data_IF_225199721359
#
_entry.id   IF_225199721359
#
_cell.length_a   1.000
_cell.length_b   1.000
_cell.length_c   1.000
_cell.angle_alpha   90.00
_cell.angle_beta   90.00
_cell.angle_gamma   90.00
#
_symmetry.space_group_name_H-M   'P 1'
#
loop_
_entity.id
_entity.type
_entity.pdbx_description
1 polymer ?
#
# COMPACT_ATOMS: atom_id res chain seq x y z
N UNK A 1 -3.55 10.17 -5.04
CA UNK A 1 -4.56 9.74 -6.32
C UNK A 1 -5.49 9.24 -6.35
N UNK A 2 -7.17 8.87 -6.55
CA UNK A 2 -7.89 8.04 -6.74
C UNK A 2 -7.84 7.13 -4.90
N UNK A 3 -7.88 8.03 -3.83
CA UNK A 3 -7.68 8.09 -2.62
C UNK A 3 -8.74 7.43 -1.94
N UNK A 4 -9.66 7.47 -2.60
CA UNK A 4 -11.27 7.57 -1.64
C UNK A 4 -11.31 7.57 -0.62
N UNK A 5 -11.65 7.38 0.46
CA UNK A 5 -11.76 7.36 2.13
C UNK A 5 -10.41 7.62 2.62
N UNK A 6 -9.07 7.15 1.98
CA UNK A 6 -7.76 7.06 2.40
C UNK A 6 -7.62 6.02 3.20
N UNK A 7 -8.05 4.69 2.71
CA UNK A 7 -7.48 3.63 3.06
C UNK A 7 -5.77 3.01 3.05
N UNK A 8 -5.60 3.62 1.55
CA UNK A 8 -4.33 3.29 1.52
C UNK A 8 -3.26 4.33 2.53
N UNK A 9 -3.59 5.28 2.70
CA UNK A 9 -2.78 6.74 3.11
C UNK A 9 -2.77 6.42 4.69
N UNK A 10 -4.31 5.58 5.22
CA UNK A 10 -3.59 5.23 6.94
C UNK A 10 -2.90 3.95 6.79
N UNK A 11 -2.87 3.64 5.89
CA UNK A 11 -1.90 2.43 5.89
C UNK A 11 -0.37 2.45 5.86
N UNK A 12 -0.31 3.26 4.70
CA UNK A 12 1.20 4.08 5.20
C UNK A 12 1.83 4.71 6.29
N UNK A 13 0.76 5.58 6.70
CA UNK A 13 1.15 6.28 8.24
C UNK A 13 1.32 5.06 9.77
N UNK A 14 0.56 4.30 9.30
CA UNK A 14 0.89 3.09 10.40
C UNK A 14 2.44 2.25 10.10
N UNK A 15 2.62 1.71 8.75
CA UNK A 15 3.82 1.92 8.90
C UNK A 15 5.49 2.37 9.40
N UNK A 16 6.25 1.91 9.71
CA UNK A 16 7.27 1.76 10.16
C UNK A 16 8.36 0.27 9.63
N UNK A 17 9.27 1.19 8.75
CA UNK A 17 10.23 0.68 8.47
C UNK A 17 11.60 0.43 9.40
N UNK A 18 12.37 -0.69 9.11
CA UNK A 18 13.69 -0.54 9.87
C UNK A 18 14.60 -0.97 9.29
N UNK A 19 15.74 -0.69 8.92
CA UNK A 19 17.36 -1.56 8.44
C UNK A 19 18.39 -0.84 9.13
N UNK A 20 19.28 -1.91 10.03
CA UNK A 20 19.81 -1.34 10.79
C UNK A 20 20.00 -0.56 11.83
N UNK A 21 20.35 0.58 11.83
CA UNK A 21 20.13 1.38 13.36
C UNK A 21 19.01 2.61 12.05
N UNK A 22 18.85 2.53 10.91
CA UNK A 22 17.71 3.68 10.26
C UNK A 22 16.23 3.34 10.37
N UNK A 23 15.75 4.33 10.53
CA UNK A 23 14.04 4.20 10.41
C UNK A 23 13.50 4.94 9.58
N UNK A 24 12.58 4.73 8.94
CA UNK A 24 11.57 4.91 8.04
C UNK A 24 10.17 5.15 8.58
N UNK A 25 9.24 6.39 8.09
CA UNK A 25 8.24 6.61 8.31
C UNK A 25 7.29 7.33 7.11
N UNK A 26 6.11 7.04 7.27
CA UNK A 26 5.36 7.63 5.75
C UNK A 26 4.86 9.05 6.49
N UNK A 27 4.79 10.28 5.61
CA UNK A 27 3.85 11.32 5.80
C UNK A 27 2.98 11.25 5.08
N UNK A 28 1.65 11.51 4.90
CA UNK A 28 0.64 11.83 3.36
C UNK A 28 0.52 13.14 3.15
N UNK A 29 0.57 12.91 2.44
CA UNK A 29 0.91 14.99 2.10
C UNK A 29 -0.54 15.54 1.42
N UNK A 30 -1.15 14.57 1.06
CA UNK A 30 -2.75 14.86 1.04
C UNK A 30 -3.32 13.73 0.01
N UNK A 31 -4.99 13.76 -0.94
CA UNK A 31 -4.92 12.73 -1.20
C UNK A 31 -5.78 13.72 -2.52
N UNK A 32 -6.07 13.32 -3.20
CA UNK A 32 -7.04 13.59 -4.71
C UNK A 32 -8.18 12.82 -4.87
N UNK A 33 -9.39 12.99 -4.99
CA UNK A 33 -10.78 11.95 -5.35
C UNK A 33 -11.74 13.13 -6.32
N UNK A 34 -12.75 12.09 -7.09
CA UNK A 34 -13.26 13.07 -7.73
C UNK A 34 -14.70 13.03 -7.11
N UNK A 35 -15.10 11.94 -5.84
CA UNK A 35 -16.48 11.91 -5.51
C UNK A 35 -16.25 12.78 -3.65
N UNK A 36 -16.84 13.78 -3.81
CA UNK A 36 -17.19 14.72 -2.60
C UNK A 36 -17.01 14.33 -1.73
N UNK A 37 -17.68 13.04 -1.52
CA UNK A 37 -18.15 12.29 -0.04
C UNK A 37 -16.54 12.04 0.77
N UNK A 38 -16.05 11.11 -0.75
CA UNK A 38 -14.30 10.33 -0.69
C UNK A 38 -13.24 11.52 0.31
N UNK A 39 -13.92 12.65 -0.35
CA UNK A 39 -12.65 13.68 0.24
C UNK A 39 -13.06 14.52 1.90
N UNK A 40 -14.12 14.22 1.86
CA UNK A 40 -14.04 14.31 2.99
C UNK A 40 -14.51 13.74 4.27
N UNK A 41 -14.52 12.24 4.10
CA UNK A 41 -14.17 11.17 4.90
C UNK A 41 -12.59 11.12 4.87
N UNK A 42 -11.76 11.43 3.65
CA UNK A 42 -10.43 11.30 3.85
C UNK A 42 -10.20 12.19 4.64
N UNK A 43 -10.29 13.67 4.50
CA UNK A 43 -9.76 14.56 5.38
C UNK A 43 -10.35 14.15 6.93
N UNK A 44 -11.45 13.33 7.18
CA UNK A 44 -12.06 13.23 8.57
C UNK A 44 -11.10 11.88 9.17
N UNK A 45 -10.59 10.78 8.56
CA UNK A 45 -10.10 9.30 8.90
C UNK A 45 -8.45 9.51 8.89
N UNK A 46 -8.22 10.56 7.32
CA UNK A 46 -6.73 10.33 7.40
C UNK A 46 -5.82 11.66 8.13
N UNK A 47 -6.76 13.13 7.90
CA UNK A 47 -6.19 14.44 8.70
C UNK A 47 -5.03 14.73 7.68
N UNK A 48 -5.40 14.44 6.54
CA UNK A 48 -4.31 15.18 5.17
C UNK A 48 -5.96 16.16 4.64
N UNK A 49 -5.56 17.20 3.74
CA UNK A 49 -6.50 17.29 3.07
C UNK A 49 -6.62 16.85 1.14
N UNK A 50 -7.49 16.34 0.91
CA UNK A 50 -7.96 15.98 -0.31
C UNK A 50 -8.65 17.04 -1.65
N UNK A 51 -7.41 17.10 -2.78
CA UNK A 51 -8.48 17.64 -3.78
C UNK A 51 -9.50 16.96 -4.55
N UNK A 52 -10.65 17.72 -4.50
CA UNK A 52 -11.81 17.10 -5.19
C UNK A 52 -11.36 17.47 -6.82
N UNK A 53 -11.38 16.72 -7.45
CA UNK A 53 -10.79 16.48 -9.04
C UNK A 53 -11.37 15.11 -9.71
N UNK A 54 -11.95 15.74 -10.63
CA UNK A 54 -12.49 14.52 -12.16
C UNK A 54 -11.67 14.21 -12.71
N UNK A 55 -10.61 13.33 -12.48
CA UNK A 55 -9.59 12.57 -13.10
C UNK A 55 -10.05 11.29 -13.39
N UNK A 56 -10.59 10.58 -12.77
CA UNK A 56 -10.65 8.71 -13.30
C UNK A 56 -12.49 8.31 -12.22
N UNK A 57 -13.20 7.12 -13.49
CA UNK A 57 -14.22 6.68 -12.77
C UNK A 57 -13.43 5.22 -12.03
N UNK A 58 -14.71 5.21 -11.27
CA UNK A 58 -14.40 3.92 -10.71
C UNK A 58 -14.46 2.66 -10.94
N UNK A 59 -14.45 2.17 -12.21
CA UNK A 59 -14.74 1.29 -13.06
C UNK A 59 -12.88 1.25 -13.55
N UNK A 60 -12.27 2.27 -13.91
CA UNK A 60 -10.78 2.39 -14.20
C UNK A 60 -10.01 2.03 -12.97
N UNK A 61 -10.93 2.38 -11.88
CA UNK A 61 -9.48 2.46 -10.70
C UNK A 61 -9.88 0.76 -10.02
N UNK A 62 -11.02 0.46 -10.11
CA UNK A 62 -11.51 -0.76 -9.14
C UNK A 62 -11.87 -0.38 -7.59
N UNK A 63 -11.44 -1.68 -6.80
CA UNK A 63 -11.42 -1.38 -5.36
C UNK A 63 -10.38 -0.99 -4.74
N UNK A 64 -10.25 -0.20 -3.47
CA UNK A 64 -9.62 0.50 -2.48
C UNK A 64 -8.78 -0.76 -2.10
N UNK A 65 -7.60 -0.40 -2.02
CA UNK A 65 -6.16 -0.90 -0.91
C UNK A 65 -6.69 -1.00 0.23
N UNK A 66 -7.13 -1.90 0.95
CA UNK A 66 -7.13 -2.08 2.35
C UNK A 66 -6.15 -1.91 3.16
N UNK A 67 -6.70 -1.16 4.73
CA UNK A 67 -4.84 -0.27 4.58
C UNK A 67 -4.10 -1.34 5.61
N UNK A 68 -4.40 -2.46 5.75
CA UNK A 68 -3.61 -3.30 6.43
C UNK A 68 -2.67 -4.12 5.16
N UNK A 69 -3.47 -4.01 4.26
CA UNK A 69 -2.58 -4.34 2.90
C UNK A 69 -1.59 -3.38 2.38
N UNK A 70 -2.11 -2.06 2.55
CA UNK A 70 -1.36 -0.46 2.01
C UNK A 70 -0.34 -0.32 3.73
N UNK A 71 -0.27 -0.75 4.62
CA UNK A 71 1.11 -0.48 5.45
C UNK A 71 2.10 -1.93 5.27
N UNK A 72 1.48 -3.09 5.13
CA UNK A 72 2.67 -4.22 4.36
C UNK A 72 3.19 -4.03 3.28
N UNK A 73 2.48 -3.17 2.64
CA UNK A 73 3.21 -2.73 0.77
C UNK A 73 4.00 -1.36 1.35
N UNK A 74 3.61 -0.55 2.32
CA UNK A 74 4.45 0.56 2.76
C UNK A 74 6.00 -0.16 3.43
N UNK A 75 5.49 -0.68 4.51
CA UNK A 75 6.77 -1.53 5.39
C UNK A 75 8.06 -1.83 4.23
N UNK A 76 7.01 -2.74 3.03
CA UNK A 76 8.73 -3.32 1.69
C UNK A 76 9.23 -2.11 1.17
N UNK A 77 8.54 -1.32 0.84
CA UNK A 77 8.84 0.13 0.43
C UNK A 77 9.68 0.82 0.92
N UNK A 78 9.35 1.16 2.17
CA UNK A 78 10.32 1.67 3.07
C UNK A 78 11.39 1.14 3.23
N UNK A 79 11.76 -0.37 3.79
CA UNK A 79 12.70 -0.97 3.66
C UNK A 79 13.32 -1.16 2.55
N UNK A 80 12.65 -1.69 1.23
CA UNK A 80 13.55 -1.01 0.00
C UNK A 80 14.53 0.23 0.08
N UNK A 81 13.77 1.57 0.37
CA UNK A 81 14.34 2.89 0.43
C UNK A 81 15.71 2.83 1.45
N UNK A 82 15.21 2.23 2.40
CA UNK A 82 16.26 2.40 3.47
C UNK A 82 17.67 1.50 3.26
N UNK A 83 17.63 0.44 2.84
CA UNK A 83 18.73 -0.49 1.97
C UNK A 83 19.46 -0.05 0.80
N UNK A 84 18.85 0.51 -0.35
CA UNK A 84 18.92 1.69 -1.15
C UNK A 84 19.84 3.13 -0.73
N UNK A 85 19.33 3.70 0.50
CA UNK A 85 20.59 4.47 0.94
C UNK A 85 21.65 3.98 1.52
N UNK A 86 21.65 2.57 2.01
CA UNK A 86 22.58 2.37 3.05
C UNK A 86 23.83 1.62 1.39
N UNK A 87 23.33 1.50 0.17
CA UNK A 87 24.40 1.21 -0.57
C UNK A 87 24.14 -0.16 -0.86
N UNK A 88 22.90 -0.85 0.12
CA UNK A 88 22.65 -2.12 -0.36
C UNK A 88 21.81 -2.54 -1.86
N UNK A 89 22.67 -3.35 -3.01
CA UNK A 89 21.85 -3.35 -3.79
C UNK A 89 21.33 -5.02 -4.50
N UNK A 90 21.46 -5.49 -3.20
CA UNK A 90 20.81 -7.09 -3.39
C UNK A 90 20.44 -7.43 -1.81
N UNK A 91 19.48 -8.39 -1.16
CA UNK A 91 19.06 -8.93 -0.29
C UNK A 91 18.38 -10.29 -0.18
N UNK A 92 18.98 -10.73 0.42
CA UNK A 92 18.49 -12.49 0.29
C UNK A 92 17.23 -12.17 2.02
N UNK A 93 16.06 -12.56 1.67
CA UNK A 93 15.25 -12.76 2.95
C UNK A 93 14.27 -14.05 3.08
N UNK A 94 14.10 -14.34 4.18
CA UNK A 94 13.50 -15.70 4.30
C UNK A 94 11.87 -14.77 4.85
N UNK A 95 11.60 -13.53 4.32
CA UNK A 95 10.36 -12.81 3.96
C UNK A 95 9.44 -13.51 3.31
N UNK A 96 7.87 -14.20 3.37
CA UNK A 96 7.23 -15.07 2.53
C UNK A 96 6.95 -14.64 1.20
N UNK A 97 7.23 -15.24 0.43
CA UNK A 97 6.10 -14.75 -0.81
C UNK A 97 5.13 -14.94 -0.78
N UNK A 98 4.22 -13.61 -0.95
CA UNK A 98 2.87 -13.60 -1.02
C UNK A 98 1.92 -14.14 -2.64
N UNK A 99 3.03 -14.37 -3.71
CA UNK A 99 3.13 -15.47 -4.63
C UNK A 99 3.02 -16.83 -4.21
N UNK A 100 2.12 -17.45 -4.31
CA UNK A 100 2.00 -19.34 -3.93
C UNK A 100 2.24 -19.75 -5.44
N UNK A 101 3.44 -20.39 -6.02
CA UNK A 101 3.53 -21.21 -6.71
C UNK A 101 2.21 -22.20 -7.25
N UNK A 102 1.14 -21.90 -8.05
CA UNK A 102 0.65 -22.53 -8.68
C UNK A 102 0.13 -24.09 -8.92
N UNK A 103 1.65 -24.60 -9.30
CA UNK A 103 1.45 -25.98 -9.76
C UNK A 103 1.19 -26.98 -8.75
N UNK A 104 0.65 -26.86 -7.57
CA UNK A 104 -0.03 -28.11 -6.88
C UNK A 104 -1.56 -28.12 -7.00
N UNK A 105 -2.17 -26.97 -7.57
CA UNK A 105 -3.43 -26.91 -8.59
C UNK A 105 -3.37 -27.94 -10.02
N UNK A 106 -2.40 -28.57 -10.09
CA UNK A 106 -2.33 -29.37 -11.57
C UNK A 106 -2.17 -30.92 -10.82
N UNK A 107 -1.94 -31.12 -9.60
CA UNK A 107 -1.88 -32.54 -9.43
C UNK A 107 -2.99 -33.21 -8.39
N UNK A 108 -4.06 -32.60 -8.43
CA UNK A 108 -4.85 -32.96 -7.56
C UNK A 108 -5.86 -34.27 -8.90
N UNK A 109 -5.81 -35.61 -8.30
CA UNK A 109 -6.68 -36.02 -9.63
C UNK A 109 -8.24 -35.67 -9.45
N UNK A 110 -9.35 -36.01 -10.37
CA UNK A 110 -10.77 -35.51 -10.81
C UNK A 110 -10.90 -36.39 -9.43
N UNK A 111 -11.83 -35.13 -8.31
CA UNK A 111 -12.62 -35.92 -7.62
C UNK A 111 -14.08 -36.95 -8.24
N UNK A 112 -13.87 -38.31 -7.38
CA UNK A 112 -14.41 -39.35 -7.84
C UNK A 112 -15.89 -38.83 -7.05
#
# INVERSE_FOLDING_TARGET
MCSGLGGGAKGFRKAKSRVGEKVATWRCIGGVDNDPAACRDFKSLVGADCTLMDLFTRERIGNAVPPDAAEAIAEVMGTTLLLAESGETFQLSATPVWVRPIAIALTLPPAA
#
